data_IF_039629663138
#
_entry.id   IF_039629663138
#
_cell.length_a   1.000
_cell.length_b   1.000
_cell.length_c   1.000
_cell.angle_alpha   90.00
_cell.angle_beta   90.00
_cell.angle_gamma   90.00
#
_symmetry.space_group_name_H-M   'P 1'
#
loop_
_entity.id
_entity.type
_entity.pdbx_description
1 polymer ?
#
# COMPACT_ATOMS: atom_id res chain seq x y z
N UNK A 1 -34.23 -5.22 8.78
CA UNK A 1 -32.69 -5.68 7.71
C UNK A 1 -31.35 -4.86 8.35
N UNK A 2 -30.45 -5.28 8.95
CA UNK A 2 -29.36 -4.02 9.89
C UNK A 2 -29.26 -3.07 8.55
N UNK A 3 -29.50 -1.76 9.01
CA UNK A 3 -28.65 -0.26 8.36
C UNK A 3 -27.69 -0.16 8.90
N UNK A 4 -26.35 -0.32 8.75
CA UNK A 4 -25.40 0.31 8.65
C UNK A 4 -25.04 1.65 8.71
N UNK A 5 -24.61 2.24 9.70
CA UNK A 5 -24.04 3.92 9.41
C UNK A 5 -22.91 4.32 9.79
N UNK A 6 -22.33 5.79 9.44
CA UNK A 6 -20.94 6.10 9.97
C UNK A 6 -21.01 5.89 11.52
N UNK A 7 -21.66 6.11 12.55
CA UNK A 7 -21.75 5.51 13.54
C UNK A 7 -20.83 3.99 14.11
N UNK A 8 -22.06 3.62 13.30
CA UNK A 8 -21.47 2.05 13.29
C UNK A 8 -20.18 1.84 12.45
N UNK A 9 -19.59 1.95 11.98
CA UNK A 9 -18.42 2.07 11.08
C UNK A 9 -17.34 2.75 11.98
N UNK A 10 -17.37 3.78 12.55
CA UNK A 10 -16.30 4.09 13.80
C UNK A 10 -16.47 3.08 15.01
N UNK A 11 -17.80 2.85 15.32
CA UNK A 11 -17.33 2.20 16.27
C UNK A 11 -16.97 0.91 16.29
N UNK A 12 -17.03 0.35 15.27
CA UNK A 12 -15.55 -0.76 14.47
C UNK A 12 -14.43 -0.55 14.44
N UNK A 13 -13.69 0.98 14.16
CA UNK A 13 -12.46 1.51 14.16
C UNK A 13 -12.58 1.20 12.77
N UNK A 14 -13.61 1.62 11.95
CA UNK A 14 -12.95 1.71 10.56
C UNK A 14 -11.89 3.07 10.41
N UNK A 15 -10.86 3.41 9.43
CA UNK A 15 -10.45 4.30 9.31
C UNK A 15 -10.69 5.74 8.41
N UNK A 16 -10.39 6.55 8.61
CA UNK A 16 -11.26 8.19 8.67
C UNK A 16 -11.46 7.99 7.05
N UNK A 17 -10.59 7.27 5.94
CA UNK A 17 -10.64 7.49 4.77
C UNK A 17 -11.71 6.67 3.97
N UNK A 18 -12.05 5.34 4.72
CA UNK A 18 -13.63 4.79 4.59
C UNK A 18 -14.65 4.76 5.23
N UNK A 19 -14.61 6.22 6.32
CA UNK A 19 -15.63 6.58 7.06
C UNK A 19 -16.11 7.70 6.21
N UNK A 20 -15.14 8.42 5.45
CA UNK A 20 -15.59 9.64 4.54
C UNK A 20 -16.29 9.28 3.25
N UNK A 21 -15.75 7.83 2.50
CA UNK A 21 -16.38 7.39 1.23
C UNK A 21 -17.55 6.96 1.47
N UNK A 22 -18.01 6.18 2.83
CA UNK A 22 -19.25 5.68 3.12
C UNK A 22 -20.40 6.52 2.84
N UNK A 23 -19.97 7.91 3.50
CA UNK A 23 -20.50 8.59 4.43
C UNK A 23 -20.98 9.56 2.55
N UNK A 24 -19.68 9.56 2.24
CA UNK A 24 -20.54 10.51 0.47
C UNK A 24 -21.17 9.54 -0.18
N UNK A 25 -21.16 8.16 0.13
CA UNK A 25 -21.74 7.14 -1.18
C UNK A 25 -23.14 6.65 -0.64
N UNK A 26 -23.34 6.75 0.74
CA UNK A 26 -24.26 6.06 0.99
C UNK A 26 -24.96 7.07 2.67
N UNK A 27 -25.31 8.17 2.22
CA UNK A 27 -25.58 9.42 3.32
C UNK A 27 -26.85 8.95 4.04
N UNK A 28 -27.37 8.29 3.57
CA UNK A 28 -29.12 7.54 4.44
C UNK A 28 -28.43 6.09 5.16
N UNK A 29 -27.08 5.42 5.20
CA UNK A 29 -26.62 4.37 5.51
C UNK A 29 -27.07 3.60 4.68
N UNK A 30 -26.47 2.35 4.33
CA UNK A 30 -26.41 1.15 3.44
C UNK A 30 -26.66 -0.16 4.43
N UNK A 31 -27.18 -1.12 3.49
CA UNK A 31 -28.03 -2.79 4.27
C UNK A 31 -27.01 -3.43 3.06
N UNK A 32 -27.29 -5.00 3.40
CA UNK A 32 -26.90 -5.90 2.83
C UNK A 32 -27.31 -5.72 1.47
N UNK A 33 -27.93 -4.93 0.92
CA UNK A 33 -28.55 -5.45 -0.61
C UNK A 33 -27.87 -3.73 -1.66
N UNK A 34 -27.01 -3.11 -0.65
CA UNK A 34 -26.23 -2.10 -1.38
C UNK A 34 -24.52 -2.55 -1.37
N UNK A 35 -24.13 -3.74 -1.43
CA UNK A 35 -22.83 -4.11 -0.92
C UNK A 35 -22.41 -4.24 -2.51
N UNK A 36 -23.17 -4.43 -3.61
CA UNK A 36 -22.18 -4.36 -4.67
C UNK A 36 -21.99 -2.66 -4.98
N UNK A 37 -23.05 -1.82 -4.53
CA UNK A 37 -22.35 -0.40 -4.72
C UNK A 37 -20.97 0.10 -4.36
N UNK A 38 -21.41 -0.81 -3.01
CA UNK A 38 -20.28 -0.63 -2.13
C UNK A 38 -18.95 -0.97 -2.56
N UNK A 39 -18.73 -2.07 -2.95
CA UNK A 39 -17.83 -2.55 -3.57
C UNK A 39 -16.91 -1.72 -4.97
N UNK A 40 -17.94 -1.51 -5.73
CA UNK A 40 -17.75 -0.63 -6.59
C UNK A 40 -16.82 0.90 -6.52
N UNK A 41 -17.90 1.15 -5.36
CA UNK A 41 -17.45 2.60 -5.08
C UNK A 41 -15.81 2.92 -4.02
N UNK A 42 -15.65 1.39 -3.42
CA UNK A 42 -14.01 1.24 -3.20
C UNK A 42 -14.51 1.04 -1.99
N UNK A 43 -15.23 0.52 -1.33
CA UNK A 43 -15.19 0.34 0.02
C UNK A 43 -14.49 -1.11 0.71
N UNK A 44 -14.36 -0.69 1.76
CA UNK A 44 -13.72 -2.53 2.24
C UNK A 44 -14.75 -2.62 2.91
N UNK A 45 -15.45 -3.74 2.09
CA UNK A 45 -16.99 -4.35 2.31
C UNK A 45 -16.49 -5.65 3.52
N UNK A 46 -15.20 -6.75 2.71
CA UNK A 46 -14.18 -7.49 3.41
C UNK A 46 -13.91 -7.30 4.86
N UNK A 47 -13.65 -6.16 4.98
CA UNK A 47 -13.36 -5.37 6.40
C UNK A 47 -14.39 -5.84 7.45
N UNK A 48 -15.45 -4.97 7.06
CA UNK A 48 -16.64 -5.17 7.88
C UNK A 48 -17.63 -6.39 8.10
N UNK A 49 -17.29 -7.38 7.09
CA UNK A 49 -17.68 -8.77 7.13
C UNK A 49 -16.73 -9.37 7.79
N UNK A 50 -15.49 -9.29 7.90
CA UNK A 50 -14.51 -9.88 9.18
C UNK A 50 -14.91 -9.27 10.54
N UNK A 51 -14.91 -8.38 10.62
CA UNK A 51 -15.42 -7.54 11.98
C UNK A 51 -16.55 -7.99 12.69
N UNK A 52 -17.44 -8.65 12.06
CA UNK A 52 -18.86 -8.62 12.80
C UNK A 52 -19.38 -9.89 12.26
N UNK A 53 -18.98 -10.72 11.57
CA UNK A 53 -19.57 -12.20 11.31
C UNK A 53 -18.86 -13.40 12.45
N UNK A 54 -19.57 -14.22 12.79
CA UNK A 54 -18.78 -15.37 13.19
C UNK A 54 -17.39 -16.67 12.97
N UNK A 55 -16.65 -16.85 13.49
CA UNK A 55 -15.91 -17.76 12.39
C UNK A 55 -15.71 -18.23 11.36
N UNK A 56 -17.12 -19.38 11.85
CA UNK A 56 -17.80 -20.16 11.21
C UNK A 56 -17.89 -19.71 9.86
N UNK A 57 -19.29 -18.08 10.16
CA UNK A 57 -19.52 -17.67 8.58
C UNK A 57 -18.33 -17.23 7.83
N UNK A 58 -17.01 -16.49 8.56
CA UNK A 58 -16.08 -16.22 8.07
C UNK A 58 -15.35 -17.45 6.96
N UNK A 59 -15.18 -18.58 7.44
CA UNK A 59 -14.93 -19.65 6.90
C UNK A 59 -15.46 -19.88 5.75
N UNK A 60 -16.86 -19.94 5.98
CA UNK A 60 -17.59 -20.42 4.82
C UNK A 60 -17.42 -19.22 3.73
N UNK A 61 -17.50 -18.23 4.04
CA UNK A 61 -16.85 -17.09 2.85
C UNK A 61 -15.42 -17.09 2.58
N UNK A 62 -14.63 -17.44 3.36
CA UNK A 62 -13.36 -17.93 2.71
C UNK A 62 -13.42 -18.68 1.17
N UNK A 63 -14.02 -20.13 1.75
CA UNK A 63 -14.25 -21.29 0.71
C UNK A 63 -14.82 -20.66 -0.23
N UNK A 64 -16.03 -20.30 -0.48
CA UNK A 64 -17.10 -19.85 -1.85
C UNK A 64 -15.76 -19.01 -2.27
N UNK A 65 -15.24 -17.91 -1.80
CA UNK A 65 -14.33 -16.79 -2.36
C UNK A 65 -13.33 -17.66 -3.08
N UNK A 66 -12.78 -18.81 -2.94
CA UNK A 66 -11.30 -19.03 -3.42
C UNK A 66 -11.43 -19.42 -4.50
N UNK A 67 -12.57 -20.39 -4.96
CA UNK A 67 -12.44 -20.80 -6.78
C UNK A 67 -12.41 -18.98 -7.39
N UNK A 68 -13.11 -18.20 -6.68
CA UNK A 68 -13.08 -17.04 -7.58
C UNK A 68 -11.95 -16.36 -7.43
N UNK A 69 -11.42 -16.03 -6.32
CA UNK A 69 -9.41 -15.78 -6.57
C UNK A 69 -8.80 -16.13 -7.21
N UNK A 70 -8.95 -17.68 -7.35
CA UNK A 70 -7.89 -18.42 -7.96
C UNK A 70 -8.63 -18.06 -9.69
N UNK A 71 -9.59 -18.16 -10.65
CA UNK A 71 -10.05 -17.73 -11.40
C UNK A 71 -9.49 -15.81 -11.33
N UNK A 72 -9.47 -15.53 -10.89
CA UNK A 72 -8.85 -13.94 -10.97
C UNK A 72 -7.32 -14.18 -11.10
N UNK A 73 -6.73 -14.92 -10.40
CA UNK A 73 -5.27 -15.08 -10.50
C UNK A 73 -4.75 -15.43 -11.85
N UNK A 74 -5.79 -16.38 -12.48
CA UNK A 74 -4.88 -17.34 -13.84
C UNK A 74 -5.46 -15.87 -14.63
N UNK A 75 -6.76 -15.23 -14.58
CA UNK A 75 -6.95 -14.50 -15.67
C UNK A 75 -5.38 -13.06 -15.36
N UNK A 76 -5.42 -12.93 -14.48
CA UNK A 76 -4.46 -11.76 -14.12
C UNK A 76 -2.93 -11.88 -14.80
N UNK A 77 -2.64 -13.73 -14.43
CA UNK A 77 -1.50 -13.98 -14.95
C UNK A 77 -0.53 -13.85 -16.30
N UNK A 78 -1.53 -14.01 -17.46
CA UNK A 78 -0.85 -12.94 -18.41
C UNK A 78 -0.75 -11.55 -18.74
N UNK A 79 -1.33 -11.03 -18.22
CA UNK A 79 -1.64 -9.77 -17.99
C UNK A 79 -0.28 -8.75 -17.48
N UNK A 80 -0.12 -9.56 -16.31
CA UNK A 80 1.19 -9.23 -15.41
C UNK A 80 2.24 -9.89 -15.81
N UNK A 81 2.43 -11.01 -16.93
CA UNK A 81 3.52 -11.08 -17.86
C UNK A 81 3.81 -9.66 -18.74
N UNK A 82 2.96 -9.74 -19.31
CA UNK A 82 2.94 -8.74 -21.08
C UNK A 82 2.92 -7.32 -19.93
N UNK A 83 3.11 -7.01 -18.24
CA UNK A 83 3.29 -5.95 -18.01
C UNK A 83 4.77 -5.46 -17.56
N UNK A 84 5.11 -6.69 -17.32
CA UNK A 84 6.82 -7.19 -16.36
C UNK A 84 7.72 -6.86 -17.94
N UNK A 85 7.19 -7.52 -18.80
CA UNK A 85 7.89 -7.41 -20.09
C UNK A 85 7.92 -6.25 -20.47
N UNK A 86 6.97 -5.21 -20.78
CA UNK A 86 6.79 -4.20 -21.52
C UNK A 86 7.71 -3.12 -20.13
N UNK A 87 8.10 -3.59 -18.91
CA UNK A 87 8.52 -2.05 -17.89
C UNK A 87 9.96 -2.62 -18.28
N UNK A 88 10.40 -3.73 -18.33
CA UNK A 88 11.63 -3.91 -18.41
C UNK A 88 12.67 -3.46 -19.46
N UNK A 89 12.66 -3.05 -20.24
CA UNK A 89 13.90 -2.40 -21.33
C UNK A 89 13.38 -0.57 -20.75
N UNK A 90 11.80 -0.15 -19.95
CA UNK A 90 12.29 0.85 -19.40
C UNK A 90 13.16 1.42 -18.08
N UNK A 91 12.68 0.07 -16.91
CA UNK A 91 13.54 0.07 -16.35
C UNK A 91 15.43 0.30 -16.46
N UNK A 92 15.40 -0.75 -17.05
CA UNK A 92 16.74 -0.80 -18.29
C UNK A 92 17.71 0.54 -18.53
N UNK A 93 16.82 1.72 -19.27
CA UNK A 93 17.23 2.54 -19.86
C UNK A 93 17.06 3.86 -18.65
N UNK A 94 16.10 3.50 -17.41
CA UNK A 94 16.28 4.32 -16.69
C UNK A 94 17.80 4.23 -15.71
N UNK A 95 17.49 3.02 -15.20
CA UNK A 95 19.00 2.64 -14.71
C UNK A 95 20.31 3.10 -15.38
N UNK A 96 20.40 2.64 -16.81
CA UNK A 96 21.44 3.34 -17.37
C UNK A 96 21.65 4.68 -17.56
N UNK A 97 20.50 5.11 -17.29
CA UNK A 97 20.27 6.99 -17.22
C UNK A 97 20.55 7.37 -16.19
N UNK A 98 20.52 6.90 -14.93
CA UNK A 98 20.74 7.00 -13.68
C UNK A 98 22.28 7.06 -13.09
N UNK A 99 22.69 5.74 -13.39
CA UNK A 99 24.00 5.32 -13.40
C UNK A 99 25.20 6.33 -12.94
N UNK A 100 25.79 7.50 -14.32
CA UNK A 100 26.57 8.38 -14.15
C UNK A 100 26.09 9.71 -13.26
N UNK A 101 24.57 9.83 -13.18
CA UNK A 101 24.12 10.66 -11.82
C UNK A 101 24.36 9.65 -10.87
N UNK A 102 24.48 8.74 -10.62
CA UNK A 102 24.79 8.25 -9.02
C UNK A 102 26.28 8.65 -8.80
N UNK A 103 26.89 7.98 -9.75
CA UNK A 103 28.46 8.12 -9.94
C UNK A 103 29.40 9.81 -9.27
N UNK A 104 28.53 11.12 -10.40
CA UNK A 104 28.73 11.87 -9.52
C UNK A 104 28.58 12.52 -8.67
N UNK A 105 27.44 11.90 -7.78
CA UNK A 105 27.07 12.58 -6.77
C UNK A 105 27.65 11.64 -5.69
N UNK A 106 28.09 10.30 -5.79
CA UNK A 106 28.80 9.54 -4.92
C UNK A 106 30.95 10.49 -4.66
N UNK A 107 30.74 11.18 -6.24
CA UNK A 107 31.97 11.66 -6.36
C UNK A 107 32.04 12.57 -5.40
N UNK A 108 31.32 13.76 -5.68
CA UNK A 108 31.23 14.94 -5.16
C UNK A 108 30.69 14.97 -3.56
N UNK A 109 29.90 13.77 -2.87
CA UNK A 109 29.75 13.49 -1.40
C UNK A 109 31.26 12.72 -0.67
N UNK A 110 32.11 12.12 -1.57
CA UNK A 110 33.11 12.04 -0.72
C UNK A 110 33.87 12.89 -0.07
N UNK A 111 34.38 13.55 -0.41
CA UNK A 111 35.05 15.10 0.41
C UNK A 111 34.34 15.58 1.41
N UNK A 112 33.03 15.52 1.23
CA UNK A 112 32.03 16.10 2.46
C UNK A 112 32.25 15.20 4.06
N UNK A 113 32.35 13.56 3.14
CA UNK A 113 32.34 12.48 4.67
C UNK A 113 33.88 12.80 5.06
N UNK A 114 34.77 12.94 4.26
CA UNK A 114 36.06 13.07 4.41
C UNK A 114 36.21 14.09 5.68
N UNK A 115 35.83 15.44 5.31
CA UNK A 115 35.75 15.94 6.23
C UNK A 115 34.88 16.94 7.20
N UNK A 116 33.95 15.52 7.47
CA UNK A 116 33.12 15.40 8.73
C UNK A 116 33.92 14.51 9.62
N UNK A 117 34.36 13.83 8.91
CA UNK A 117 35.71 12.74 9.55
C UNK A 117 36.67 13.38 10.27
N UNK A 118 37.27 13.89 9.64
CA UNK A 118 38.52 14.67 10.54
C UNK A 118 37.84 15.96 11.64
N UNK A 119 37.08 16.18 11.38
CA UNK A 119 36.38 16.73 12.46
C UNK A 119 35.82 16.52 13.48
N UNK A 120 35.41 15.02 13.71
CA UNK A 120 35.17 14.52 14.61
C UNK A 120 36.76 13.85 15.20
N UNK A 121 37.62 13.44 14.17
CA UNK A 121 38.65 12.79 14.73
C UNK A 121 39.71 14.39 15.66
N UNK A 122 39.54 15.56 14.95
CA UNK A 122 39.83 16.79 15.76
C UNK A 122 39.86 16.64 16.73
N UNK A 123 38.13 16.53 17.12
CA UNK A 123 37.46 16.91 18.29
C UNK A 123 37.59 15.47 19.74
N UNK A 124 38.38 14.55 18.84
CA UNK A 124 38.86 13.47 20.13
C UNK A 124 40.02 13.59 20.38
N UNK A 125 41.09 13.91 19.77
CA UNK A 125 42.49 14.25 19.53
C UNK A 125 42.90 15.69 19.59
N UNK A 126 42.24 16.42 20.27
CA UNK A 126 42.75 18.12 20.10
C UNK A 126 44.47 18.29 19.93
N UNK A 127 45.04 17.67 20.65
CA UNK A 127 46.29 18.16 20.79
C UNK A 127 47.65 17.56 19.58
N UNK A 128 46.65 16.45 18.95
CA UNK A 128 47.29 15.91 17.53
C UNK A 128 47.05 16.55 16.42
N UNK A 129 45.72 18.00 16.18
CA UNK A 129 45.10 18.64 15.62
C UNK A 129 45.97 19.99 15.34
N UNK A 130 46.64 20.35 16.50
CA UNK A 130 47.46 21.52 16.39
C UNK A 130 48.83 21.52 15.54
#
# INVERSE_FOLDING_TARGET
MKRWTVDDLCALGACNNQVALFAATFPNGATADDVGAAVAAGLDVQWLVRAVVSDNVWRAYKEARAPLWRAYMEARAPLWRAYKDARAPLWRAYEEALAPLRRAYLEAKAPLLADALRTVEAARNPKEAA
#
